data_IF_971019430575
#
_entry.id   IF_971019430575
#
_cell.length_a   1.000
_cell.length_b   1.000
_cell.length_c   1.000
_cell.angle_alpha   90.00
_cell.angle_beta   90.00
_cell.angle_gamma   90.00
#
_symmetry.space_group_name_H-M   'P 1'
#
loop_
_entity.id
_entity.type
_entity.pdbx_description
1 polymer ?
#
# COMPACT_ATOMS: atom_id res chain seq x y z
N UNK A 1 30.35 3.63 4.34
CA UNK A 1 30.27 5.68 4.03
C UNK A 1 28.84 6.36 3.64
N UNK A 2 27.62 5.44 4.07
CA UNK A 2 26.59 6.24 3.77
C UNK A 2 25.94 6.28 2.28
N UNK A 3 26.90 5.93 1.58
CA UNK A 3 27.10 5.67 -0.15
C UNK A 3 26.48 4.44 -0.70
N UNK A 4 25.33 3.99 -1.26
CA UNK A 4 25.44 3.08 -1.93
C UNK A 4 26.12 2.46 -3.29
N UNK A 5 27.05 1.22 -2.77
CA UNK A 5 27.59 0.61 -3.75
C UNK A 5 27.26 -0.37 -5.12
N UNK A 6 25.99 -0.55 -4.71
CA UNK A 6 25.14 -1.48 -5.47
C UNK A 6 23.89 -2.34 -4.71
N UNK A 7 23.65 -3.41 -4.95
CA UNK A 7 22.53 -4.11 -4.33
C UNK A 7 22.95 -5.27 -4.56
N UNK A 8 21.72 -6.06 -3.33
CA UNK A 8 22.49 -7.82 -3.16
C UNK A 8 20.73 -8.30 -3.70
N UNK A 9 20.65 -9.33 -4.18
CA UNK A 9 19.53 -10.08 -4.38
C UNK A 9 19.99 -11.64 -4.71
N UNK A 10 18.94 -12.41 -4.36
CA UNK A 10 19.18 -13.85 -4.23
C UNK A 10 17.75 -14.27 -5.32
N UNK A 11 18.23 -15.57 -5.59
CA UNK A 11 17.36 -15.92 -6.67
C UNK A 11 16.64 -17.14 -5.56
N UNK A 12 14.96 -16.91 -5.77
CA UNK A 12 13.87 -17.72 -4.42
C UNK A 12 14.16 -19.29 -5.14
N UNK A 13 14.52 -19.59 -5.99
CA UNK A 13 14.08 -20.99 -7.01
C UNK A 13 15.41 -21.71 -6.41
N UNK A 14 16.80 -20.99 -6.97
CA UNK A 14 17.83 -21.73 -6.88
C UNK A 14 18.84 -21.33 -5.57
N UNK A 15 18.01 -20.24 -4.41
CA UNK A 15 19.09 -19.74 -3.46
C UNK A 15 20.27 -19.10 -3.62
N UNK A 16 20.67 -18.68 -4.92
CA UNK A 16 22.05 -18.15 -5.88
C UNK A 16 21.97 -16.71 -4.92
N UNK A 17 23.24 -15.62 -4.79
CA UNK A 17 22.85 -14.72 -4.44
C UNK A 17 23.90 -14.13 -5.01
N UNK A 18 23.23 -12.79 -5.91
CA UNK A 18 23.81 -11.95 -6.63
C UNK A 18 24.50 -10.87 -5.40
N UNK A 19 26.01 -10.23 -6.10
CA UNK A 19 26.07 -9.01 -5.71
C UNK A 19 26.27 -8.23 -6.70
N UNK A 20 25.58 -6.99 -6.99
CA UNK A 20 25.79 -6.04 -8.35
C UNK A 20 26.12 -4.91 -7.86
N UNK A 21 27.36 -4.44 -8.13
CA UNK A 21 27.76 -3.52 -8.01
C UNK A 21 27.79 -2.48 -8.82
N UNK A 22 27.54 -1.37 -8.21
CA UNK A 22 27.03 -0.08 -9.20
C UNK A 22 27.30 1.55 -8.44
N UNK A 23 27.62 2.23 -9.59
CA UNK A 23 28.51 3.97 -9.17
C UNK A 23 26.85 4.43 -8.94
N UNK A 24 25.81 4.43 -9.00
CA UNK A 24 23.90 4.85 -8.83
C UNK A 24 23.52 3.83 -8.06
N UNK A 25 22.33 4.01 -7.16
CA UNK A 25 21.02 3.07 -7.48
C UNK A 25 19.66 4.46 -7.81
N UNK A 26 19.13 3.18 -8.40
CA UNK A 26 17.57 4.22 -8.44
C UNK A 26 16.52 2.98 -7.83
N UNK A 27 16.41 3.41 -7.32
CA UNK A 27 14.78 2.67 -6.20
C UNK A 27 13.59 3.02 -7.20
N UNK A 28 13.08 1.67 -7.33
CA UNK A 28 11.76 1.84 -8.04
C UNK A 28 10.72 0.73 -7.52
N UNK A 29 10.64 0.29 -5.96
CA UNK A 29 10.12 -0.85 -5.13
C UNK A 29 8.86 -0.63 -5.11
N UNK A 30 8.11 0.07 -5.14
CA UNK A 30 6.59 0.45 -4.81
C UNK A 30 6.66 0.88 -3.69
N UNK A 31 5.11 0.91 -3.13
CA UNK A 31 4.86 0.53 -2.30
C UNK A 31 4.91 0.33 -0.94
N UNK A 32 5.00 0.37 -0.09
CA UNK A 32 4.92 -0.74 1.39
C UNK A 32 2.99 -1.02 1.66
N UNK A 33 2.77 -1.99 1.28
CA UNK A 33 1.33 -2.75 1.38
C UNK A 33 1.21 -3.73 2.50
N UNK A 34 0.76 -4.28 2.88
CA UNK A 34 0.61 -6.37 3.59
C UNK A 34 1.04 -5.82 4.80
N UNK A 35 1.19 -4.64 5.18
CA UNK A 35 1.43 -4.15 6.32
C UNK A 35 0.76 -4.79 7.56
N UNK A 36 -0.81 -4.49 7.48
CA UNK A 36 -1.78 -4.74 8.03
C UNK A 36 -2.98 -5.62 7.51
N UNK A 37 -3.81 -5.97 8.44
CA UNK A 37 -5.25 -6.94 8.40
C UNK A 37 -5.75 -5.98 7.55
N UNK A 38 -6.89 -6.68 6.61
CA UNK A 38 -7.79 -5.91 5.82
C UNK A 38 -9.02 -6.83 6.30
N UNK A 39 -10.79 -6.52 6.12
CA UNK A 39 -11.37 -7.34 5.76
C UNK A 39 -12.03 -7.14 4.56
N UNK A 40 -11.23 -7.48 3.26
CA UNK A 40 -11.60 -8.15 2.24
C UNK A 40 -11.78 -9.24 2.02
N UNK A 41 -10.88 -9.91 3.09
CA UNK A 41 -10.94 -11.41 2.51
C UNK A 41 -10.08 -11.97 1.52
N UNK A 42 -9.33 -11.33 0.92
CA UNK A 42 -7.92 -11.52 -0.03
C UNK A 42 -7.11 -12.50 0.59
N UNK A 43 -6.23 -13.24 0.28
CA UNK A 43 -4.93 -13.60 0.11
C UNK A 43 -3.93 -12.73 1.17
N UNK A 44 -3.08 -12.80 2.06
CA UNK A 44 -2.59 -11.58 2.33
C UNK A 44 -3.05 -10.40 2.85
N UNK A 45 -4.29 -10.47 2.66
CA UNK A 45 -5.28 -9.16 2.84
C UNK A 45 -4.65 -7.82 1.87
N UNK A 46 -4.35 -8.04 1.41
CA UNK A 46 -3.53 -6.85 0.21
C UNK A 46 -4.49 -6.39 -1.27
N UNK A 47 -4.74 -5.73 -1.61
CA UNK A 47 -5.59 -5.32 -2.98
C UNK A 47 -4.49 -4.76 -4.04
N UNK A 48 -3.55 -4.93 -3.40
CA UNK A 48 -2.03 -4.48 -4.35
C UNK A 48 -1.60 -5.72 -4.53
N UNK A 49 -0.06 -5.55 -5.05
CA UNK A 49 1.06 -6.56 -4.86
C UNK A 49 1.09 -7.12 -3.73
N UNK A 50 1.33 -8.32 -3.14
CA UNK A 50 1.18 -8.67 -1.49
C UNK A 50 2.59 -8.27 -1.66
N UNK A 51 3.63 -8.77 -2.81
CA UNK A 51 5.02 -8.52 -2.25
C UNK A 51 5.99 -7.45 -2.23
N UNK A 52 5.19 -6.24 -2.39
CA UNK A 52 5.46 -4.88 -2.08
C UNK A 52 5.39 -4.68 -0.67
N UNK A 53 6.45 -4.91 0.48
CA UNK A 53 6.54 -4.91 1.75
C UNK A 53 7.12 -4.28 2.28
N UNK A 54 7.79 -2.97 1.41
CA UNK A 54 8.52 -1.99 2.07
C UNK A 54 10.23 -2.17 2.49
N UNK A 55 10.63 -3.27 1.83
CA UNK A 55 11.48 -3.81 2.13
C UNK A 55 12.64 -2.39 1.24
N UNK A 56 12.35 -1.81 0.32
CA UNK A 56 13.15 -0.49 -0.72
C UNK A 56 13.00 1.18 0.24
N UNK A 57 11.84 1.26 0.89
CA UNK A 57 11.97 2.07 2.34
C UNK A 57 12.71 2.00 2.97
N UNK A 58 12.57 0.55 3.65
CA UNK A 58 13.37 0.43 4.92
C UNK A 58 14.97 -0.38 5.00
N UNK A 59 15.39 -0.28 3.24
CA UNK A 59 16.82 -0.13 2.77
C UNK A 59 17.71 1.24 2.77
N UNK A 60 16.50 1.83 2.56
CA UNK A 60 16.55 3.60 2.19
C UNK A 60 16.91 4.05 3.63
N UNK A 61 16.19 3.68 4.40
CA UNK A 61 16.01 4.05 6.24
C UNK A 61 17.57 3.65 6.64
N UNK A 62 17.96 2.38 6.44
CA UNK A 62 19.17 1.77 6.85
C UNK A 62 19.96 2.21 6.03
N UNK A 63 20.51 3.12 4.91
CA UNK A 63 21.32 3.71 4.50
C UNK A 63 21.60 5.04 4.83
N UNK A 64 20.46 5.87 5.45
CA UNK A 64 20.22 6.87 6.17
C UNK A 64 19.38 8.15 5.46
N UNK A 65 18.74 7.55 4.05
CA UNK A 65 18.40 8.28 3.62
C UNK A 65 16.85 8.65 4.80
N UNK A 66 16.90 9.76 4.12
CA UNK A 66 15.55 10.70 4.58
C UNK A 66 14.02 9.71 4.25
N UNK A 67 13.47 9.68 4.97
CA UNK A 67 11.66 9.46 4.68
C UNK A 67 10.71 10.45 4.63
N UNK A 68 9.63 10.69 4.26
CA UNK A 68 8.55 11.52 4.46
C UNK A 68 7.45 10.97 4.70
N UNK A 69 6.38 11.16 5.13
CA UNK A 69 4.85 11.15 5.20
C UNK A 69 4.68 9.86 5.50
N UNK A 70 5.35 9.01 6.13
CA UNK A 70 5.17 7.35 6.40
C UNK A 70 4.24 7.08 7.41
N UNK A 71 3.89 8.17 8.25
CA UNK A 71 2.43 7.94 9.39
C UNK A 71 1.38 7.70 8.22
N UNK A 72 1.39 8.49 6.78
CA UNK A 72 -0.04 8.03 6.19
C UNK A 72 -0.19 7.20 5.35
N UNK A 73 -1.19 6.95 5.33
CA UNK A 73 -1.99 5.55 4.78
C UNK A 73 -2.75 5.87 4.07
N UNK A 74 -2.43 5.30 2.95
CA UNK A 74 -3.96 5.02 1.70
C UNK A 74 -4.80 4.09 2.26
N UNK A 75 -5.78 4.05 1.94
CA UNK A 75 -7.14 3.28 2.13
C UNK A 75 -8.57 3.53 0.89
N UNK A 76 -9.27 2.67 0.66
CA UNK A 76 -10.24 2.86 -0.05
C UNK A 76 -11.47 1.78 0.09
N UNK A 77 -12.66 2.08 -0.11
CA UNK A 77 -14.12 1.54 0.18
C UNK A 77 -14.00 0.08 -0.85
N UNK A 78 -13.93 -0.93 -1.13
CA UNK A 78 -14.34 -2.02 -1.56
C UNK A 78 -15.50 -2.52 -0.94
N UNK A 79 -16.17 -3.32 -2.04
CA UNK A 79 -17.35 -4.71 -2.00
C UNK A 79 -16.50 -5.75 -0.80
N UNK A 80 -17.27 -6.22 0.28
CA UNK A 80 -16.63 -6.90 1.32
C UNK A 80 -15.85 -8.47 0.33
N UNK A 81 -14.98 -9.25 0.20
CA UNK A 81 -14.41 -10.36 0.02
C UNK A 81 -14.41 -9.89 -1.49
N UNK A 82 -14.31 -8.64 -2.27
CA UNK A 82 -13.50 -8.34 -3.32
C UNK A 82 -11.94 -7.27 -3.24
N UNK A 83 -11.34 -7.85 -4.29
CA UNK A 83 -9.75 -7.21 -4.06
C UNK A 83 -9.75 -5.91 -4.53
N UNK A 84 -10.58 -5.05 -5.15
CA UNK A 84 -10.40 -3.88 -6.06
C UNK A 84 -11.50 -3.04 -5.68
N UNK A 85 -10.86 -1.19 -5.73
CA UNK A 85 -11.68 -0.56 -5.21
C UNK A 85 -12.82 -0.80 -6.74
N UNK A 86 -14.17 -0.06 -6.27
CA UNK A 86 -15.04 0.14 -7.08
C UNK A 86 -16.29 1.20 -6.83
N UNK A 87 -15.95 2.18 -5.65
CA UNK A 87 -17.04 2.53 -4.99
C UNK A 87 -17.36 4.15 -6.26
N UNK A 88 -16.11 4.68 -6.70
CA UNK A 88 -16.12 5.63 -7.70
C UNK A 88 -17.39 5.39 -8.77
N UNK A 89 -17.09 4.49 -9.19
CA UNK A 89 -18.18 4.25 -9.94
C UNK A 89 -19.56 4.22 -9.61
N UNK A 90 -19.42 3.47 -8.11
CA UNK A 90 -21.01 3.60 -7.77
C UNK A 90 -21.65 4.64 -7.41
N UNK A 91 -20.74 5.65 -6.86
CA UNK A 91 -21.09 6.57 -6.18
C UNK A 91 -21.45 7.89 -7.41
N UNK A 92 -20.54 7.53 -8.62
CA UNK A 92 -21.04 8.35 -9.51
C UNK A 92 -21.96 7.89 -10.40
N UNK A 93 -22.77 6.48 -10.60
CA UNK A 93 -23.83 6.12 -11.17
C UNK A 93 -24.91 6.73 -10.02
N UNK A 94 -25.05 7.39 -8.76
CA UNK A 94 -25.73 8.39 -7.61
C UNK A 94 -26.45 6.92 -6.77
N UNK A 95 -25.60 5.91 -6.44
CA UNK A 95 -25.91 5.04 -5.51
C UNK A 95 -25.30 5.83 -3.78
N UNK A 96 -26.34 4.85 -2.85
CA UNK A 96 -26.04 5.79 -1.55
C UNK A 96 -24.94 4.99 -0.57
N UNK A 97 -24.71 5.22 0.32
CA UNK A 97 -23.89 5.05 1.09
C UNK A 97 -25.13 4.62 2.25
N UNK A 98 -25.50 3.50 3.09
CA UNK A 98 -26.08 2.98 4.23
C UNK A 98 -25.58 2.33 5.41
N UNK A 99 -25.92 2.56 6.57
CA UNK A 99 -25.72 1.87 7.46
C UNK A 99 -26.54 0.51 7.74
N UNK A 100 -26.22 0.21 8.84
CA UNK A 100 -27.04 -1.50 9.09
C UNK A 100 -28.20 -1.14 9.29
N UNK A 101 -28.92 0.13 9.93
CA UNK A 101 -30.19 0.50 9.99
C UNK A 101 -30.86 1.06 8.09
N UNK A 102 -30.27 0.95 7.24
CA UNK A 102 -30.56 1.80 6.65
C UNK A 102 -30.83 3.19 6.14
N UNK A 103 -30.06 3.61 6.86
CA UNK A 103 -29.89 5.33 7.13
C UNK A 103 -28.43 5.60 5.90
N UNK A 104 -29.20 6.64 5.44
CA UNK A 104 -28.26 7.69 4.36
C UNK A 104 -27.32 8.28 5.47
N UNK A 105 -25.96 7.82 5.84
CA UNK A 105 -25.70 8.44 6.45
C UNK A 105 -24.49 9.66 5.67
N UNK A 106 -23.81 9.81 4.88
CA UNK A 106 -22.99 10.29 4.65
C UNK A 106 -23.53 12.22 4.73
N UNK A 107 -24.36 12.74 4.38
CA UNK A 107 -24.63 14.00 5.10
C UNK A 107 -24.37 14.27 6.67
N UNK A 108 -23.83 13.02 7.39
CA UNK A 108 -23.46 13.56 8.59
C UNK A 108 -21.75 14.08 8.65
N UNK A 109 -21.41 13.38 7.64
CA UNK A 109 -19.69 13.81 7.30
C UNK A 109 -19.25 14.70 6.74
N UNK A 110 -20.06 15.20 5.13
CA UNK A 110 -20.04 16.23 4.04
C UNK A 110 -21.61 16.76 3.59
N UNK A 111 -21.62 17.99 3.11
CA UNK A 111 -22.74 18.42 2.95
C UNK A 111 -23.52 18.59 1.66
N UNK A 112 -22.32 17.56 0.94
CA UNK A 112 -22.45 16.99 -0.64
C UNK A 112 -22.90 15.23 -0.43
N UNK A 113 -23.12 14.76 0.75
CA UNK A 113 -23.50 13.53 0.73
C UNK A 113 -22.30 12.69 0.55
N UNK A 114 -22.61 11.58 -0.69
CA UNK A 114 -21.61 10.76 -1.24
C UNK A 114 -20.79 11.08 -2.41
N UNK A 115 -21.10 12.66 -2.96
CA UNK A 115 -20.56 13.85 -3.59
C UNK A 115 -19.66 14.23 -2.97
N UNK A 116 -19.13 13.75 -1.65
CA UNK A 116 -17.86 14.46 -0.87
C UNK A 116 -16.48 14.15 -1.42
N UNK A 117 -15.91 14.41 -0.66
CA UNK A 117 -14.40 13.80 -1.16
C UNK A 117 -13.90 12.20 -0.79
N UNK A 118 -13.38 11.57 -1.37
CA UNK A 118 -12.60 9.92 -1.14
C UNK A 118 -12.70 9.85 0.56
N UNK A 119 -11.69 10.81 1.20
CA UNK A 119 -11.38 11.02 2.34
C UNK A 119 -12.47 10.79 3.48
N UNK A 120 -13.58 11.63 3.36
CA UNK A 120 -15.24 12.11 3.94
C UNK A 120 -15.88 10.80 3.77
N UNK A 121 -15.58 10.09 2.68
CA UNK A 121 -16.36 8.84 1.92
C UNK A 121 -15.63 7.74 3.08
N UNK A 122 -14.38 7.63 3.10
CA UNK A 122 -13.83 6.91 3.82
C UNK A 122 -14.11 6.50 5.21
N UNK A 123 -13.74 8.12 6.13
CA UNK A 123 -13.98 8.47 7.17
C UNK A 123 -15.87 8.12 8.25
N UNK A 124 -16.48 8.14 6.93
CA UNK A 124 -17.74 7.99 7.12
C UNK A 124 -18.18 6.71 7.65
N UNK A 125 -17.42 6.19 6.53
CA UNK A 125 -17.52 4.37 6.81
C UNK A 125 -17.07 3.73 8.29
N UNK A 126 -15.69 4.55 8.29
CA UNK A 126 -14.87 3.81 9.81
C UNK A 126 -15.78 4.38 10.85
N UNK A 127 -15.97 5.67 10.72
CA UNK A 127 -16.81 6.04 11.88
C UNK A 127 -18.51 5.35 11.95
N UNK A 128 -19.02 5.02 10.91
CA UNK A 128 -20.76 4.16 11.43
C UNK A 128 -20.01 2.73 11.77
N UNK A 129 -19.00 2.70 11.44
CA UNK A 129 -18.60 0.99 11.90
C UNK A 129 -17.99 0.87 13.36
N UNK A 130 -17.17 1.86 13.50
CA UNK A 130 -16.65 1.72 14.83
C UNK A 130 -17.65 2.67 16.00
N UNK A 131 -19.12 3.01 15.07
CA UNK A 131 -19.49 3.17 16.35
C UNK A 131 -20.64 2.07 16.33
N UNK A 132 -20.73 0.93 16.01
CA UNK A 132 -21.56 0.03 16.04
C UNK A 132 -23.00 0.32 15.32
N UNK A 133 -22.66 1.34 14.53
CA UNK A 133 -23.88 1.15 12.86
C UNK A 133 -23.39 0.34 11.73
N UNK A 134 -23.14 -0.38 11.96
CA UNK A 134 -22.13 -0.94 10.31
C UNK A 134 -23.08 -2.55 10.69
N UNK A 135 -22.77 -3.15 10.20
CA UNK A 135 -22.07 -3.17 8.47
C UNK A 135 -22.87 -2.42 7.71
N UNK A 136 -21.92 -1.44 6.88
CA UNK A 136 -22.08 -0.19 6.07
C UNK A 136 -22.37 -1.00 4.56
N UNK A 137 -23.43 -0.45 3.67
CA UNK A 137 -23.48 -1.02 2.18
C UNK A 137 -23.67 0.27 1.29
N UNK A 138 -23.52 -0.39 -0.16
CA UNK A 138 -24.08 0.45 -1.08
C UNK A 138 -25.54 0.08 -1.34
N UNK A 139 -26.07 0.99 -1.41
CA UNK A 139 -27.81 1.18 -1.98
C UNK A 139 -27.74 1.64 -3.58
N UNK A 140 -28.05 0.71 -4.28
CA UNK A 140 -28.63 0.52 -6.17
C UNK A 140 -29.65 0.53 -6.20
N UNK A 141 -31.19 0.61 -5.01
CA UNK A 141 -32.08 0.22 -5.29
C UNK A 141 -32.99 0.84 -5.74
N UNK A 142 -32.68 2.08 -4.96
CA UNK A 142 -33.71 3.12 -5.76
C UNK A 142 -32.88 3.74 -7.54
N UNK A 143 -32.14 3.27 -8.00
CA UNK A 143 -31.68 3.69 -9.31
C UNK A 143 -32.59 2.90 -10.34
N UNK A 144 -32.96 3.83 -11.26
CA UNK A 144 -33.39 3.21 -12.13
C UNK A 144 -33.04 1.95 -13.30
N UNK A 145 -33.44 0.93 -13.38
CA UNK A 145 -32.73 -0.59 -14.28
C UNK A 145 -31.54 -0.51 -15.19
N UNK A 146 -32.36 0.95 -15.90
CA UNK A 146 -30.45 1.42 -16.94
C UNK A 146 -29.93 1.87 -16.61
N UNK A 147 -29.44 2.52 -15.38
CA UNK A 147 -29.24 3.20 -14.71
C UNK A 147 -27.94 2.08 -14.11
N UNK A 148 -28.94 0.92 -13.55
CA UNK A 148 -28.09 -0.29 -12.75
C UNK A 148 -27.53 -0.94 -13.81
N UNK A 149 -27.96 -1.44 -15.12
CA UNK A 149 -27.44 -1.86 -16.35
C UNK A 149 -25.96 -1.38 -16.60
N UNK A 150 -26.40 -0.36 -16.80
CA UNK A 150 -25.00 0.84 -17.00
C UNK A 150 -23.94 1.18 -16.40
N UNK A 151 -24.13 1.07 -14.88
CA UNK A 151 -23.26 0.97 -13.78
C UNK A 151 -22.58 -0.36 -14.09
N UNK A 152 -23.37 -1.57 -13.79
CA UNK A 152 -22.19 -2.71 -14.16
C UNK A 152 -21.77 -3.20 -15.53
N UNK A 153 -22.16 -2.70 -16.78
CA UNK A 153 -21.69 -2.55 -17.74
C UNK A 153 -20.27 -1.74 -17.63
N UNK A 154 -20.16 -0.61 -16.81
CA UNK A 154 -18.97 0.37 -16.69
C UNK A 154 -18.17 -0.15 -15.68
N UNK A 155 -18.45 -0.86 -14.52
CA UNK A 155 -17.81 -1.35 -13.77
C UNK A 155 -16.98 -2.84 -14.46
N UNK A 156 -17.73 -3.59 -15.48
CA UNK A 156 -17.12 -4.94 -15.87
C UNK A 156 -16.10 -4.64 -16.62
N UNK A 157 -16.21 -3.29 -17.21
CA UNK A 157 -14.50 -2.67 -18.29
C UNK A 157 -13.94 -1.94 -17.35
N UNK A 158 -14.13 -1.86 -16.17
CA UNK A 158 -13.23 -1.15 -15.42
C UNK A 158 -11.99 -2.05 -14.84
N UNK A 159 -13.16 -2.84 -14.00
CA UNK A 159 -13.20 -4.10 -13.22
C UNK A 159 -13.73 -5.50 -13.88
N UNK A 160 -12.91 -6.12 -14.68
CA UNK A 160 -13.39 -6.89 -15.29
C UNK A 160 -14.00 -8.65 -14.43
N UNK A 161 -13.57 -8.58 -13.50
CA UNK A 161 -13.72 -9.50 -12.45
C UNK A 161 -14.98 -9.20 -11.45
N UNK A 162 -15.76 -8.20 -11.69
CA UNK A 162 -16.57 -7.70 -10.53
C UNK A 162 -17.96 -8.23 -11.05
N UNK A 163 -18.26 -8.60 -12.39
CA UNK A 163 -19.57 -8.79 -12.31
C UNK A 163 -19.58 -10.28 -12.35
N UNK A 164 -18.29 -10.75 -12.31
CA UNK A 164 -18.58 -12.42 -12.17
C UNK A 164 -18.50 -12.59 -10.43
N UNK A 165 -17.76 -11.75 -9.81
CA UNK A 165 -18.39 -11.55 -8.15
C UNK A 165 -19.71 -11.58 -8.25
N UNK A 166 -19.83 -10.59 -8.49
CA UNK A 166 -21.75 -10.52 -8.16
C UNK A 166 -22.73 -11.98 -8.16
N UNK A 167 -22.08 -12.23 -10.02
CA UNK A 167 -22.60 -13.52 -9.94
C UNK A 167 -22.45 -14.43 -8.84
N UNK A 168 -21.25 -14.74 -8.19
CA UNK A 168 -20.75 -16.05 -7.34
C UNK A 168 -21.16 -15.54 -5.78
N UNK A 169 -21.68 -14.17 -5.68
CA UNK A 169 -22.36 -13.91 -4.69
C UNK A 169 -23.70 -14.03 -4.79
N UNK A 170 -24.11 -14.40 -5.90
CA UNK A 170 -25.83 -13.59 -5.93
C UNK A 170 -26.13 -12.59 -5.52
N UNK A 171 -25.21 -11.62 -6.10
CA UNK A 171 -25.83 -10.00 -5.68
C UNK A 171 -26.51 -9.52 -6.40
N UNK A 172 -27.71 -9.23 -6.70
CA UNK A 172 -28.48 -8.22 -7.83
C UNK A 172 -28.85 -6.59 -6.94
N UNK A 173 -27.76 -5.78 -7.74
CA UNK A 173 -27.35 -4.40 -7.54
C UNK A 173 -28.92 -3.97 -7.59
N UNK A 174 -29.88 -3.81 -8.15
CA UNK A 174 -31.41 -3.55 -8.09
C UNK A 174 -31.97 -4.05 -7.16
N UNK A 175 -31.63 -5.20 -6.30
CA UNK A 175 -32.34 -5.21 -4.93
C UNK A 175 -31.86 -5.72 -4.08
N UNK A 176 -30.30 -5.95 -4.09
CA UNK A 176 -30.03 -6.26 -2.55
C UNK A 176 -28.81 -4.75 -2.51
N UNK A 177 -28.83 -4.85 -1.22
CA UNK A 177 -27.40 -4.12 -0.53
C UNK A 177 -26.26 -5.13 -0.53
N UNK A 178 -25.11 -4.30 -1.47
CA UNK A 178 -23.82 -4.72 -1.86
C UNK A 178 -23.05 -4.67 -0.02
N UNK A 179 -22.64 -5.28 0.45
CA UNK A 179 -21.72 -4.95 1.59
C UNK A 179 -20.42 -4.35 1.34
N UNK A 180 -19.76 -3.19 1.88
CA UNK A 180 -18.48 -2.82 1.53
C UNK A 180 -17.59 -2.65 3.04
N UNK A 181 -16.54 -2.69 2.70
CA UNK A 181 -15.72 -2.84 3.97
C UNK A 181 -14.74 -1.64 3.50
N UNK A 182 -13.82 -1.51 4.52
CA UNK A 182 -12.18 -0.38 4.27
C UNK A 182 -11.34 -0.89 3.90
N UNK A 183 -10.42 -0.88 2.37
CA UNK A 183 -9.40 -1.99 1.91
C UNK A 183 -8.14 -1.52 3.02
N UNK A 184 -7.08 -2.52 2.40
CA UNK A 184 -5.49 -2.56 3.28
C UNK A 184 -5.10 -0.56 3.61
N UNK A 185 -4.64 -0.95 4.34
CA UNK A 185 -3.95 0.51 4.56
C UNK A 185 -2.38 -0.09 4.04
N UNK A 186 -2.33 0.89 3.29
CA UNK A 186 -0.58 0.97 2.20
C UNK A 186 0.32 2.51 2.50
N UNK A 187 1.06 2.23 2.22
CA UNK A 187 2.07 3.47 2.77
C UNK A 187 2.58 3.41 1.20
N UNK A 188 2.31 4.64 0.34
CA UNK A 188 2.33 4.86 -1.03
C UNK A 188 2.84 6.41 -1.51
N UNK A 189 3.06 6.62 -2.31
CA UNK A 189 3.36 7.94 -2.81
C UNK A 189 2.35 8.66 -3.54
N UNK A 190 1.13 8.65 -3.54
CA UNK A 190 -0.21 9.17 -4.13
C UNK A 190 -1.23 8.30 -3.45
N UNK A 191 -2.23 9.10 -2.69
CA UNK A 191 -3.45 8.45 -2.31
C UNK A 191 -4.49 9.59 -2.39
N UNK A 192 -5.49 9.10 -1.63
CA UNK A 192 -6.52 10.04 -1.04
C UNK A 192 -6.33 11.62 -0.23
N UNK A 193 -5.17 11.44 0.19
CA UNK A 193 -4.42 12.39 1.11
C UNK A 193 -3.65 12.78 0.25
N UNK A 194 -3.53 13.81 0.16
CA UNK A 194 -2.36 14.49 -0.93
C UNK A 194 -1.04 14.43 -0.87
N UNK A 195 -0.82 13.98 0.36
CA UNK A 195 0.42 13.70 0.85
C UNK A 195 1.43 12.14 0.26
N UNK A 196 2.52 12.13 0.17
CA UNK A 196 2.95 11.44 -0.38
C UNK A 196 4.02 10.24 0.88
N UNK A 197 3.98 9.43 0.63
CA UNK A 197 5.20 8.79 1.55
C UNK A 197 5.97 7.61 0.99
N UNK A 198 7.05 7.85 1.54
CA UNK A 198 8.48 6.89 0.82
C UNK A 198 9.71 7.63 0.85
N UNK A 199 10.74 7.49 -0.21
CA UNK A 199 11.78 8.23 -0.25
C UNK A 199 11.91 9.88 -0.39
N UNK A 200 12.25 10.71 0.60
CA UNK A 200 12.75 11.80 0.32
C UNK A 200 13.33 12.40 -1.10
N UNK A 201 12.89 12.73 -2.05
CA UNK A 201 13.27 13.04 -3.56
C UNK A 201 13.22 14.59 -3.52
N UNK A 202 14.24 15.35 -4.39
CA UNK A 202 13.78 16.57 -5.08
C UNK A 202 13.52 16.60 -6.50
N UNK A 203 13.58 17.58 -7.20
CA UNK A 203 13.04 17.65 -8.58
C UNK A 203 13.40 16.52 -9.68
N UNK A 204 14.99 16.31 -9.39
CA UNK A 204 15.66 15.63 -10.04
C UNK A 204 15.89 14.22 -9.60
N UNK A 205 14.76 13.63 -8.69
CA UNK A 205 14.62 12.29 -8.28
C UNK A 205 15.98 11.97 -7.44
N UNK A 206 16.85 12.74 -6.31
CA UNK A 206 18.21 12.65 -5.91
C UNK A 206 17.02 12.45 -4.31
N UNK A 207 17.86 11.76 -3.80
CA UNK A 207 17.34 11.17 -2.34
C UNK A 207 18.27 12.55 -1.26
N UNK A 208 18.18 12.22 -0.08
CA UNK A 208 19.76 12.12 0.68
C UNK A 208 20.37 12.01 0.54
N UNK A 209 20.94 10.70 0.44
CA UNK A 209 21.94 10.00 0.02
C UNK A 209 22.67 10.05 -1.51
N UNK A 210 24.04 10.32 -1.18
CA UNK A 210 24.67 10.92 -2.49
C UNK A 210 24.53 9.32 -3.59
N UNK A 211 24.35 9.61 -4.64
CA UNK A 211 23.93 8.19 -5.35
C UNK A 211 22.89 7.12 -5.43
N UNK A 212 22.18 7.82 -4.34
CA UNK A 212 20.85 6.88 -4.40
C UNK A 212 19.97 8.04 -5.03
N UNK A 213 18.77 7.38 -5.97
CA UNK A 213 17.46 7.82 -6.63
C UNK A 213 16.87 7.24 -6.33
N UNK A 214 15.06 8.14 -6.24
CA UNK A 214 14.32 7.38 -6.33
C UNK A 214 13.05 7.45 -6.89
N UNK A 215 12.12 6.85 -7.27
CA UNK A 215 11.05 6.98 -8.05
C UNK A 215 10.03 5.64 -8.15
N UNK A 216 8.63 6.67 -8.71
CA UNK A 216 7.22 6.33 -8.11
C UNK A 216 6.26 6.03 -6.59
N UNK A 217 6.29 4.67 -6.67
CA UNK A 217 5.10 4.74 -5.02
C UNK A 217 6.15 4.74 -3.87
N UNK A 218 7.51 4.48 -4.15
CA UNK A 218 8.57 4.06 -2.90
C UNK A 218 8.69 5.64 -2.50
N UNK A 219 8.62 6.74 -3.47
CA UNK A 219 9.13 7.55 -2.83
C UNK A 219 8.28 9.23 -2.98
N UNK A 220 8.45 10.34 -2.20
CA UNK A 220 7.60 10.93 -2.02
C UNK A 220 7.07 12.14 -3.30
N UNK A 221 6.99 11.60 -4.47
CA UNK A 221 6.36 11.97 -5.98
C UNK A 221 6.01 10.69 -6.47
N UNK A 222 4.78 10.57 -6.65
CA UNK A 222 3.74 9.34 -7.55
C UNK A 222 2.66 10.09 -8.28
N UNK A 223 1.97 9.59 -9.02
CA UNK A 223 1.16 9.72 -9.62
C UNK A 223 0.26 8.75 -10.41
N UNK A 224 0.53 7.56 -10.02
CA UNK A 224 0.10 6.01 -10.42
C UNK A 224 1.36 6.17 -11.38
N UNK A 225 1.01 5.17 -12.64
CA UNK A 225 1.96 4.72 -13.78
C UNK A 225 2.14 6.34 -14.45
N UNK A 226 1.45 7.02 -14.84
CA UNK A 226 2.02 8.40 -15.33
C UNK A 226 2.98 8.90 -14.66
N UNK A 227 2.91 9.05 -13.10
CA UNK A 227 3.94 10.06 -12.45
C UNK A 227 5.33 8.63 -12.31
N UNK A 228 5.14 7.85 -12.35
CA UNK A 228 5.94 6.60 -12.06
C UNK A 228 7.10 6.77 -13.42
N UNK A 229 6.52 6.39 -15.02
CA UNK A 229 6.95 6.84 -15.78
C UNK A 229 7.76 8.25 -16.38
N UNK A 230 7.22 9.44 -15.57
CA UNK A 230 7.85 10.23 -16.13
C UNK A 230 9.12 10.24 -14.80
N UNK A 231 8.89 10.26 -13.35
CA UNK A 231 10.07 10.11 -12.46
C UNK A 231 11.07 9.11 -12.80
N UNK A 232 10.81 7.92 -13.52
CA UNK A 232 11.62 7.26 -13.87
C UNK A 232 12.74 7.15 -14.33
N UNK A 233 12.27 8.22 -15.52
CA UNK A 233 12.95 8.60 -17.21
C UNK A 233 14.04 9.64 -16.16
N UNK A 234 13.62 10.91 -15.31
CA UNK A 234 14.57 11.59 -14.65
C UNK A 234 15.23 10.78 -13.70
N UNK A 235 14.87 10.32 -12.67
CA UNK A 235 15.33 9.47 -12.24
C UNK A 235 16.69 8.80 -12.48
N UNK A 236 16.51 7.87 -13.65
CA UNK A 236 17.31 7.30 -14.74
C UNK A 236 18.74 8.60 -15.39
N UNK A 237 17.92 9.41 -15.77
CA UNK A 237 18.76 10.26 -16.53
C UNK A 237 19.54 11.10 -15.53
N UNK A 238 18.77 11.53 -14.34
CA UNK A 238 20.02 11.91 -12.94
C UNK A 238 21.10 11.12 -12.38
N UNK A 239 20.68 9.89 -12.31
CA UNK A 239 21.70 8.61 -11.88
C UNK A 239 22.90 8.53 -13.23
N UNK A 240 22.55 8.64 -14.38
CA UNK A 240 23.29 8.15 -14.65
C UNK A 240 24.35 9.42 -15.39
N UNK A 241 24.13 10.40 -15.44
CA UNK A 241 24.69 12.03 -14.83
C UNK A 241 25.87 11.99 -13.44
N UNK A 242 25.56 10.92 -12.63
CA UNK A 242 25.98 11.01 -11.65
C UNK A 242 27.12 9.63 -11.95
N UNK A 243 26.33 9.18 -11.93
CA UNK A 243 27.53 7.82 -12.42
C UNK A 243 28.28 8.02 -13.16
N UNK A 244 28.85 8.94 -14.50
CA UNK A 244 29.51 9.16 -15.24
C UNK A 244 30.48 9.95 -14.36
N UNK A 245 30.17 10.89 -12.85
CA UNK A 245 31.15 11.51 -12.38
C UNK A 245 31.78 10.58 -11.23
N UNK A 246 31.36 9.30 -11.47
CA UNK A 246 32.35 8.48 -9.71
C UNK A 246 32.96 7.12 -10.79
N UNK A 247 33.90 6.99 -9.48
CA UNK A 247 35.08 5.78 -10.26
C UNK A 247 33.92 4.66 -10.42
N UNK A 248 34.86 3.81 -10.83
CA UNK A 248 33.84 2.31 -10.47
C UNK A 248 34.32 1.75 -9.36
N UNK A 249 33.38 1.22 -8.91
CA UNK A 249 32.90 0.33 -7.48
C UNK A 249 34.24 -0.28 -7.41
N UNK A 250 35.02 -0.58 -6.47
CA UNK A 250 36.05 -1.68 -5.83
C UNK A 250 35.50 -3.12 -6.03
N UNK A 251 35.76 -4.69 -6.17
CA UNK A 251 35.37 -5.34 -5.95
C UNK A 251 34.90 -5.84 -4.88
N UNK A 252 34.47 -5.93 -4.16
CA UNK A 252 34.42 -7.20 -2.77
C UNK A 252 35.23 -7.96 -2.50
N UNK A 253 35.82 -8.20 -1.52
CA UNK A 253 36.63 -9.21 -1.10
C UNK A 253 35.76 -10.60 -0.90
N UNK A 254 36.12 -11.73 -1.02
CA UNK A 254 35.90 -13.12 -0.68
C UNK A 254 35.00 -12.91 0.83
N UNK A 255 35.50 -12.07 1.84
CA UNK A 255 34.80 -12.14 3.28
C UNK A 255 34.31 -11.51 3.35
N UNK A 256 33.99 -10.19 2.58
CA UNK A 256 32.95 -9.32 2.84
C UNK A 256 31.48 -9.92 1.58
N UNK A 257 32.03 -10.44 0.65
CA UNK A 257 30.95 -11.58 0.10
C UNK A 257 30.53 -12.62 1.28
N UNK A 258 31.38 -13.27 1.77
CA UNK A 258 30.95 -14.50 2.84
C UNK A 258 29.67 -13.77 3.85
N UNK A 259 30.28 -12.87 4.39
CA UNK A 259 29.85 -12.19 5.49
C UNK A 259 28.17 -11.49 4.87
N UNK A 260 27.98 -10.98 3.91
CA UNK A 260 27.29 -11.02 2.90
C UNK A 260 26.06 -11.82 2.77
N UNK A 261 26.57 -12.73 2.58
CA UNK A 261 25.77 -14.42 2.69
C UNK A 261 25.03 -15.02 3.69
N UNK A 262 26.17 -14.61 5.07
CA UNK A 262 26.14 -15.64 6.09
C UNK A 262 24.44 -14.43 7.08
N UNK A 263 24.55 -12.95 6.73
CA UNK A 263 23.67 -12.34 6.92
C UNK A 263 21.96 -12.62 6.56
N UNK A 264 22.25 -13.18 5.17
CA UNK A 264 20.89 -13.52 4.36
C UNK A 264 20.64 -14.96 4.83
N UNK A 265 21.58 -15.71 5.28
CA UNK A 265 21.14 -17.29 5.30
C UNK A 265 20.78 -17.07 6.62
N UNK A 266 21.48 -16.40 7.46
CA UNK A 266 21.01 -16.07 9.51
C UNK A 266 19.04 -16.62 9.59
N UNK A 267 18.20 -15.50 8.80
CA UNK A 267 16.90 -16.28 9.02
C UNK A 267 16.23 -18.02 9.02
N UNK A 268 17.44 -18.23 7.91
CA UNK A 268 16.92 -19.97 8.13
C UNK A 268 17.35 -20.80 8.69
N UNK A 269 18.73 -20.38 9.35
CA UNK A 269 19.72 -20.89 10.07
C UNK A 269 19.24 -21.04 11.89
N UNK A 270 17.68 -19.95 12.28
CA UNK A 270 17.28 -19.18 13.52
C UNK A 270 16.68 -20.40 13.63
N UNK A 271 16.68 -21.02 14.81
CA UNK A 271 15.76 -21.53 15.58
C UNK A 271 14.33 -21.14 16.18
N UNK A 272 14.05 -19.97 15.57
CA UNK A 272 12.62 -19.02 16.55
C UNK A 272 11.60 -19.97 16.89
N UNK A 273 10.58 -18.71 18.12
CA UNK A 273 9.89 -19.56 17.91
C UNK A 273 8.07 -19.70 17.30
N UNK A 274 8.49 -18.48 16.21
CA UNK A 274 7.43 -18.44 15.23
C UNK A 274 7.92 -18.59 13.66
N UNK A 275 6.67 -19.28 13.14
CA UNK A 275 7.19 -19.33 11.57
C UNK A 275 7.17 -18.06 11.08
N UNK A 276 7.98 -17.76 10.06
CA UNK A 276 8.16 -16.32 9.12
C UNK A 276 6.58 -15.84 8.69
N UNK A 277 5.32 -16.41 8.47
CA UNK A 277 4.25 -16.00 8.53
C UNK A 277 3.47 -15.59 9.53
N UNK A 278 3.48 -16.46 11.24
CA UNK A 278 3.80 -16.24 12.07
C UNK A 278 4.06 -15.13 12.76
N UNK A 279 5.11 -15.07 12.46
CA UNK A 279 5.98 -13.27 12.76
C UNK A 279 5.10 -12.16 12.29
N UNK A 280 4.51 -12.70 10.37
CA UNK A 280 4.21 -11.54 9.86
C UNK A 280 2.76 -10.84 10.22
N UNK A 281 1.82 -12.47 11.20
CA UNK A 281 0.82 -12.49 11.45
C UNK A 281 0.39 -11.49 12.60
N UNK A 282 1.41 -11.62 13.56
CA UNK A 282 1.28 -10.94 14.73
C UNK A 282 2.16 -9.67 14.16
N UNK A 283 2.42 -8.85 13.90
CA UNK A 283 3.17 -7.55 13.07
C UNK A 283 1.98 -7.22 12.31
N UNK A 284 1.49 -7.27 11.60
CA UNK A 284 0.13 -7.39 11.25
C UNK A 284 -1.19 -6.93 12.24
N UNK A 285 -1.38 -8.17 12.67
CA UNK A 285 -2.51 -7.78 14.38
C UNK A 285 -2.19 -6.70 14.91
N UNK A 286 -0.65 -6.03 15.21
CA UNK A 286 -0.61 -4.96 15.91
C UNK A 286 -0.53 -3.67 15.13
N UNK A 287 -0.37 -3.77 13.73
CA UNK A 287 -0.63 -2.59 13.06
C UNK A 287 -1.88 -2.35 12.76
N UNK A 288 -3.10 -3.09 12.64
CA UNK A 288 -4.13 -3.40 12.33
C UNK A 288 -4.86 -2.38 13.89
N UNK A 289 -4.47 -3.56 15.02
CA UNK A 289 -5.36 -3.33 16.43
C UNK A 289 -4.93 -2.39 17.20
N UNK A 290 -3.92 -1.42 16.58
CA UNK A 290 -2.93 -0.69 17.96
C UNK A 290 -2.54 0.71 16.68
N UNK A 291 -2.14 0.30 15.70
CA UNK A 291 -1.99 1.50 14.90
C UNK A 291 -3.10 2.09 14.06
N UNK A 292 -3.80 1.86 13.18
CA UNK A 292 -5.06 1.24 12.53
C UNK A 292 -5.26 3.07 11.93
N UNK A 293 -6.73 3.17 11.61
CA UNK A 293 -7.12 4.55 10.96
C UNK A 293 -7.06 5.49 12.09
N UNK A 294 -7.35 5.31 12.99
CA UNK A 294 -7.71 6.02 14.27
C UNK A 294 -6.33 6.16 15.49
N UNK A 295 -5.85 6.76 15.55
CA UNK A 295 -4.27 6.56 16.40
C UNK A 295 -4.61 7.37 17.56
N UNK A 296 -4.09 7.47 18.69
CA UNK A 296 -3.83 8.31 19.56
C UNK A 296 -2.47 7.83 20.48
N UNK A 297 -2.10 8.43 21.28
CA UNK A 297 -0.52 8.65 21.83
C UNK A 297 -0.71 6.70 22.88
N UNK A 298 -1.23 6.32 23.60
CA UNK A 298 -1.77 4.99 24.09
C UNK A 298 -1.40 4.41 23.13
N UNK A 299 -2.20 4.23 22.19
CA UNK A 299 -2.14 2.47 20.95
C UNK A 299 -0.81 3.05 20.65
N UNK A 300 -0.16 4.01 20.16
CA UNK A 300 0.94 4.27 19.61
C UNK A 300 2.13 3.62 20.41
N UNK A 301 2.41 3.95 21.68
CA UNK A 301 3.25 3.62 22.94
C UNK A 301 3.18 2.21 23.03
N UNK A 302 1.74 1.26 22.86
CA UNK A 302 1.76 0.13 22.97
C UNK A 302 2.02 -0.93 21.63
N UNK A 303 1.75 -0.17 20.40
CA UNK A 303 2.25 -0.93 19.20
C UNK A 303 3.75 -0.77 19.15
N UNK A 304 4.70 0.26 20.03
CA UNK A 304 5.67 0.69 19.67
C UNK A 304 6.82 -0.86 20.91
N UNK A 305 5.69 -0.97 21.48
CA UNK A 305 6.07 -1.78 23.01
C UNK A 305 5.91 -3.37 22.37
N UNK A 306 5.39 -3.69 21.80
CA UNK A 306 4.57 -4.80 21.47
C UNK A 306 5.58 -5.00 20.11
N UNK A 307 5.72 -4.27 19.52
CA UNK A 307 6.95 -4.66 17.83
C UNK A 307 7.93 -4.81 18.48
N UNK A 308 8.85 -3.75 19.36
CA UNK A 308 9.68 -4.39 20.01
C UNK A 308 10.23 -5.10 20.46
N UNK A 309 8.69 -6.24 21.23
CA UNK A 309 9.05 -7.62 21.76
C UNK A 309 9.33 -8.61 20.82
N UNK A 310 9.29 -8.11 19.48
CA UNK A 310 8.89 -9.48 18.36
C UNK A 310 10.40 -9.21 17.92
N UNK A 311 11.64 -8.34 17.97
CA UNK A 311 12.44 -8.32 17.64
C UNK A 311 13.83 -9.38 18.24
#
# INVERSE_FOLDING_TARGET
>A
DGVPKGCVAFNIRHGTVYVVLARAVVMATGEANRISKNASGHPYDSWHIPYNTGDGQSMALKLGAQLANMEFTDATITPKGYSTQGTNGFVGAGAYLVNAAGERFMFKYHPAGEQGRRIDLINGVITETAEGRGPVYIDCRHLPPDDVNRLKGTLGVDRPAMPTFFEQKGVDLATDLLEITISEMSSRGGGVVFRRAGVRIDSDCVSSVPGLFAAGDCSTVSNGISGATVMGHIAGGSAARYALGQPAPKPLSREEIEKIREELVRPLESEGKLTPRGFEDEVREIVTGRIGFRRDENRLKSALDELSRLK
#
